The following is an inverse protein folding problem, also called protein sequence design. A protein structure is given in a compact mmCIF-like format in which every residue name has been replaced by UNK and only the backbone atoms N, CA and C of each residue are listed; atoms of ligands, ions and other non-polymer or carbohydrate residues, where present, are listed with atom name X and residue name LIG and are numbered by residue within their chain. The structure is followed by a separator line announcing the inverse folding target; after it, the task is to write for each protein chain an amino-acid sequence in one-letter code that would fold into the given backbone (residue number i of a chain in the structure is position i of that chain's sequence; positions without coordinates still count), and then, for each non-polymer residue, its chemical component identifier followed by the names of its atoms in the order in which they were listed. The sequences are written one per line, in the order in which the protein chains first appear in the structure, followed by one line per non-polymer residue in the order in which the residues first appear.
data_IF_696451125964
#
_entry.id   IF_696451125964
#
_cell.length_a   1.000
_cell.length_b   1.000
_cell.length_c   1.000
_cell.angle_alpha   90.00
_cell.angle_beta   90.00
_cell.angle_gamma   90.00
#
_symmetry.space_group_name_H-M   'P 1'
#
loop_
_entity.id
_entity.type
_entity.pdbx_description
1 polymer ?
#
# COMPACT_ATOMS: atom_id res chain seq x y z
N UNK A 1 -24.64 4.50 11.95
CA UNK A 1 -24.52 5.28 12.00
C UNK A 1 -23.21 5.52 10.76
N UNK A 2 -23.89 6.69 9.90
CA UNK A 2 -23.82 6.96 8.37
C UNK A 2 -22.19 7.25 8.17
N UNK A 3 -21.14 6.37 7.95
CA UNK A 3 -20.31 6.81 7.36
C UNK A 3 -20.10 8.00 6.22
N UNK A 4 -19.82 9.27 7.04
CA UNK A 4 -19.77 10.45 6.41
C UNK A 4 -18.62 10.55 5.59
N UNK A 5 -18.79 9.59 4.16
CA UNK A 5 -18.08 9.91 2.92
C UNK A 5 -17.14 11.64 3.07
N UNK A 6 -16.22 11.12 3.26
CA UNK A 6 -14.95 12.32 2.88
C UNK A 6 -15.34 13.07 1.79
N UNK A 7 -15.09 14.57 1.59
CA UNK A 7 -15.65 14.71 0.16
C UNK A 7 -14.31 14.67 -0.57
N UNK A 8 -14.84 14.33 -1.75
CA UNK A 8 -13.63 13.68 -2.13
C UNK A 8 -13.31 14.76 -3.72
N UNK A 9 -12.74 15.83 -3.44
CA UNK A 9 -12.76 16.80 -4.72
C UNK A 9 -12.35 16.96 -5.44
N UNK A 10 -10.99 15.56 -5.51
CA UNK A 10 -10.31 14.89 -6.56
C UNK A 10 -10.46 14.34 -7.31
N UNK A 11 -11.65 13.31 -7.16
CA UNK A 11 -12.26 12.04 -7.39
C UNK A 11 -12.27 12.15 -9.13
N UNK A 12 -13.13 13.40 -9.66
CA UNK A 12 -13.19 13.66 -10.96
C UNK A 12 -11.42 12.98 -11.55
N UNK A 13 -10.56 14.09 -10.90
CA UNK A 13 -8.92 13.96 -11.66
C UNK A 13 -8.91 12.73 -11.37
N UNK A 14 -8.57 11.97 -10.18
CA UNK A 14 -8.30 10.66 -10.15
C UNK A 14 -8.95 9.71 -11.23
N UNK A 15 -9.61 9.95 -11.28
CA UNK A 15 -10.83 8.70 -12.70
C UNK A 15 -9.97 8.79 -14.36
N UNK A 16 -9.79 10.66 -13.88
CA UNK A 16 -9.84 11.06 -15.69
C UNK A 16 -7.96 10.20 -16.13
N UNK A 17 -7.22 10.48 -14.40
CA UNK A 17 -5.78 9.97 -14.47
C UNK A 17 -5.67 8.37 -14.80
N UNK A 18 -6.56 7.85 -14.23
CA UNK A 18 -6.70 6.44 -14.44
C UNK A 18 -7.47 6.23 -15.50
N UNK A 19 -7.99 6.50 -16.33
CA UNK A 19 -8.79 6.60 -17.61
C UNK A 19 -8.01 6.81 -18.59
N UNK A 20 -6.75 7.24 -18.66
CA UNK A 20 -5.92 8.41 -19.67
C UNK A 20 -4.81 7.03 -19.73
N UNK A 21 -4.02 6.34 -18.56
CA UNK A 21 -3.14 5.22 -18.62
C UNK A 21 -3.53 3.97 -19.55
N UNK A 22 -2.42 3.98 -20.27
CA UNK A 22 -2.18 2.64 -20.59
C UNK A 22 -1.89 1.46 -20.32
N UNK A 23 -2.10 0.61 -20.60
CA UNK A 23 -1.83 -0.86 -19.68
C UNK A 23 -0.37 -1.06 -19.15
N UNK A 24 0.41 -0.91 -19.85
CA UNK A 24 2.24 -0.61 -19.73
C UNK A 24 2.05 0.50 -17.91
N UNK A 25 1.59 2.02 -18.62
CA UNK A 25 1.59 2.50 -17.73
C UNK A 25 0.68 2.13 -16.12
N UNK A 26 -0.06 1.64 -16.08
CA UNK A 26 -0.87 1.24 -15.54
C UNK A 26 0.02 -0.02 -14.64
N UNK A 27 0.47 -0.79 -15.04
CA UNK A 27 1.38 -1.75 -14.40
C UNK A 27 2.77 -1.24 -14.37
N UNK A 28 3.42 -0.15 -14.53
CA UNK A 28 4.47 0.92 -13.64
C UNK A 28 4.03 1.18 -12.51
N UNK A 29 2.92 2.09 -12.95
CA UNK A 29 2.39 2.21 -11.46
C UNK A 29 1.91 1.48 -10.40
N UNK A 30 1.07 -0.13 -10.66
CA UNK A 30 1.39 -0.71 -9.83
C UNK A 30 2.44 -0.82 -9.08
N UNK A 31 3.78 -1.31 -9.58
CA UNK A 31 4.92 -1.22 -9.63
C UNK A 31 5.24 -0.47 -8.14
N UNK A 32 5.51 0.80 -8.96
CA UNK A 32 5.73 1.66 -7.81
C UNK A 32 4.99 1.93 -6.49
N UNK A 33 3.78 1.96 -6.23
CA UNK A 33 2.92 1.80 -5.61
C UNK A 33 3.02 1.13 -4.81
N UNK A 34 3.47 -0.45 -5.27
CA UNK A 34 4.11 -1.50 -4.24
C UNK A 34 4.96 -1.38 -3.38
N UNK A 35 6.05 -1.11 -4.17
CA UNK A 35 7.48 -0.38 -3.63
C UNK A 35 7.41 0.47 -2.22
N UNK A 36 6.43 1.84 -2.63
CA UNK A 36 5.97 2.23 -1.75
C UNK A 36 5.35 1.99 -0.47
N UNK A 37 4.81 1.10 -0.64
CA UNK A 37 4.01 0.57 0.52
C UNK A 37 5.01 -0.28 1.29
N UNK A 38 5.54 -0.98 0.79
CA UNK A 38 6.45 -2.04 1.31
C UNK A 38 7.77 -1.32 2.12
N UNK A 39 8.17 -0.21 1.82
CA UNK A 39 9.01 0.87 2.37
C UNK A 39 8.24 1.43 3.62
N UNK A 40 7.00 1.84 3.54
CA UNK A 40 5.77 2.42 4.56
C UNK A 40 5.67 1.34 5.58
N UNK A 41 5.68 0.26 4.80
CA UNK A 41 5.72 -1.32 5.91
C UNK A 41 6.80 -1.52 6.65
N UNK A 42 7.42 -1.24 6.22
CA UNK A 42 9.44 -1.75 7.08
C UNK A 42 9.30 -0.72 8.07
N UNK A 43 9.58 0.47 7.95
CA UNK A 43 9.72 1.73 8.50
C UNK A 43 8.63 1.64 9.52
N UNK A 44 7.37 1.52 9.06
CA UNK A 44 6.11 1.59 9.87
C UNK A 44 6.23 0.04 11.35
N UNK A 45 7.17 -1.00 10.79
CA UNK A 45 7.52 -2.06 12.18
C UNK A 45 8.67 -1.45 12.89
N UNK A 46 9.62 -0.96 12.02
CA UNK A 46 10.77 -0.62 13.12
C UNK A 46 9.97 0.57 14.05
N UNK A 47 9.38 1.68 13.94
CA UNK A 47 8.30 2.81 14.71
C UNK A 47 7.95 1.67 15.68
N UNK A 48 7.20 0.71 15.28
CA UNK A 48 6.47 0.20 15.91
C UNK A 48 6.84 -0.93 17.00
N UNK A 49 8.37 -1.48 16.88
CA UNK A 49 8.79 -2.44 17.42
C UNK A 49 10.07 -1.99 17.36
N UNK A 50 10.83 -1.17 18.26
CA UNK A 50 12.36 -0.44 17.97
C UNK A 50 13.51 -1.15 18.41
N UNK A 51 13.00 -2.22 19.23
CA UNK A 51 14.00 -3.53 20.32
C UNK A 51 14.19 -4.65 19.01
N UNK A 52 13.17 -4.62 18.10
CA UNK A 52 12.83 -5.92 17.61
C UNK A 52 14.67 -5.92 16.45
N UNK A 53 15.16 -6.94 16.48
CA UNK A 53 16.11 -7.52 15.69
C UNK A 53 15.69 -7.45 14.25
N UNK A 54 16.91 -6.80 13.12
CA UNK A 54 16.26 -7.17 11.62
C UNK A 54 16.02 -8.11 10.76
N UNK A 55 15.97 -9.26 11.49
CA UNK A 55 15.38 -10.49 11.17
C UNK A 55 14.13 -10.61 11.86
N UNK A 56 13.83 -10.36 13.02
CA UNK A 56 12.18 -10.53 14.02
C UNK A 56 11.41 -9.73 12.78
N UNK A 57 11.96 -8.49 12.40
CA UNK A 57 11.76 -7.28 11.68
C UNK A 57 10.93 -7.69 9.80
N UNK A 58 12.27 -8.53 9.78
CA UNK A 58 11.89 -9.24 8.47
C UNK A 58 10.69 -10.53 8.39
N UNK A 59 10.60 -11.42 9.36
CA UNK A 59 9.58 -12.08 9.74
C UNK A 59 8.27 -11.75 9.92
N UNK A 60 8.13 -10.25 10.61
CA UNK A 60 6.55 -9.62 10.46
C UNK A 60 6.49 -9.19 9.15
N UNK A 61 7.77 -8.63 8.68
CA UNK A 61 7.15 -7.88 7.23
C UNK A 61 6.65 -8.77 6.36
N UNK A 62 7.38 -10.21 6.06
CA UNK A 62 6.72 -11.71 5.26
C UNK A 62 5.56 -11.76 5.95
N UNK A 63 5.04 -11.73 7.14
CA UNK A 63 3.81 -12.43 8.08
C UNK A 63 2.92 -11.60 7.67
N UNK A 64 3.04 -9.74 7.49
CA UNK A 64 1.95 -9.34 6.66
C UNK A 64 1.91 -8.98 5.60
N UNK A 65 2.89 -9.30 4.69
CA UNK A 65 2.21 -9.57 3.24
C UNK A 65 1.88 -10.14 2.78
N UNK A 66 1.58 -11.73 3.67
CA UNK A 66 1.14 -12.97 3.32
C UNK A 66 -0.31 -12.69 3.96
N UNK A 67 -0.74 -12.59 4.79
CA UNK A 67 -2.26 -11.62 5.61
C UNK A 67 -3.05 -10.80 4.14
N UNK A 68 -2.17 -9.78 3.77
CA UNK A 68 -2.71 -8.79 2.32
C UNK A 68 -2.96 -9.45 1.45
N UNK A 69 -2.17 -10.61 0.26
CA UNK A 69 -2.11 -11.72 -0.40
C UNK A 69 -3.76 -12.69 -0.12
N UNK A 70 -3.37 -12.99 1.29
CA UNK A 70 -5.11 -13.70 1.47
C UNK A 70 -6.40 -13.19 1.40
N UNK A 71 -6.53 -11.48 1.49
CA UNK A 71 -7.25 -10.69 1.51
C UNK A 71 -7.66 -10.57 -0.01
N UNK A 72 -6.77 -10.66 -0.60
CA UNK A 72 -7.29 -10.24 -2.03
C UNK A 72 -7.21 -11.55 -2.81
N UNK A 73 -7.74 -12.77 -2.62
CA UNK A 73 -7.36 -13.72 -3.00
C UNK A 73 -8.99 -14.38 -2.92
#
# INVERSE_FOLDING_TARGET
MGNQLKSQPNRRIYLETLRSMTPGQRLDKAFELSEMTHEALRVGLRARYPEASDEALHALYLERLERCRKRNS
#
